data_IF_873255471868
#
_entry.id   IF_873255471868
#
_cell.length_a   1.000
_cell.length_b   1.000
_cell.length_c   1.000
_cell.angle_alpha   90.00
_cell.angle_beta   90.00
_cell.angle_gamma   90.00
#
_symmetry.space_group_name_H-M   'P 1'
#
loop_
_entity.id
_entity.type
_entity.pdbx_description
1 polymer ?
#
# COMPACT_ATOMS: atom_id res chain seq x y z
N UNK A 1 -27.90 -8.58 7.99
CA UNK A 1 -27.96 -7.75 8.53
C UNK A 1 -27.02 -6.90 6.97
N UNK A 2 -27.52 -5.91 6.92
CA UNK A 2 -27.29 -5.06 5.11
C UNK A 2 -25.89 -4.42 5.91
N UNK A 3 -24.94 -4.91 5.63
CA UNK A 3 -23.57 -4.27 5.46
C UNK A 3 -22.57 -4.72 4.48
N UNK A 4 -22.06 -3.51 4.00
CA UNK A 4 -21.10 -3.75 2.91
C UNK A 4 -19.76 -3.88 3.79
N UNK A 5 -18.64 -4.65 3.15
CA UNK A 5 -17.71 -5.01 3.56
C UNK A 5 -16.86 -4.54 2.63
N UNK A 6 -15.92 -3.75 2.96
CA UNK A 6 -14.74 -3.29 1.86
C UNK A 6 -13.62 -3.82 2.53
N UNK A 7 -12.70 -4.39 1.82
CA UNK A 7 -11.11 -4.33 2.53
C UNK A 7 -10.57 -3.02 1.65
N UNK A 8 -10.02 -2.60 2.85
CA UNK A 8 -9.12 -1.35 2.64
C UNK A 8 -7.95 -1.39 2.14
N UNK A 9 -7.19 -2.86 2.09
CA UNK A 9 -5.63 -2.81 1.74
C UNK A 9 -5.60 -4.27 0.79
N UNK A 10 -5.74 -4.21 -0.52
CA UNK A 10 -5.40 -4.96 -1.14
C UNK A 10 -4.05 -5.71 -2.15
N UNK A 11 -3.72 -6.51 -2.14
CA UNK A 11 -2.61 -6.46 -3.34
C UNK A 11 -3.22 -6.96 -4.97
N UNK A 12 -2.78 -6.32 -6.09
CA UNK A 12 -2.91 -7.21 -7.30
C UNK A 12 -1.60 -7.26 -8.12
N UNK A 13 -1.42 -8.65 -8.70
CA UNK A 13 -0.20 -9.16 -9.29
C UNK A 13 -0.64 -10.43 -10.61
N UNK A 14 -0.09 -9.97 -11.49
CA UNK A 14 0.11 -11.35 -12.83
C UNK A 14 1.78 -11.69 -12.43
N UNK A 15 2.72 -11.72 -12.31
CA UNK A 15 4.12 -12.08 -11.81
C UNK A 15 4.70 -11.10 -11.39
N UNK A 16 5.70 -11.21 -10.28
CA UNK A 16 6.56 -10.67 -9.49
C UNK A 16 7.97 -11.36 -10.40
N UNK A 17 8.58 -10.41 -10.61
CA UNK A 17 9.93 -10.50 -11.55
C UNK A 17 10.38 -8.99 -11.42
N UNK A 18 10.94 -8.85 -10.40
CA UNK A 18 11.58 -7.11 -9.96
C UNK A 18 12.64 -7.33 -9.08
N UNK A 19 12.94 -6.10 -8.92
CA UNK A 19 14.18 -5.98 -8.10
C UNK A 19 13.77 -5.01 -6.90
N UNK A 20 14.49 -4.83 -5.72
CA UNK A 20 14.11 -4.51 -5.06
C UNK A 20 15.64 -4.08 -3.95
N UNK A 21 16.10 -3.40 -4.12
CA UNK A 21 17.82 -2.93 -3.32
C UNK A 21 18.78 -3.86 -3.79
N UNK A 22 18.79 -4.12 -4.98
CA UNK A 22 19.84 -5.21 -6.18
C UNK A 22 19.57 -6.96 -5.45
N UNK A 23 18.36 -6.80 -4.91
CA UNK A 23 17.91 -8.10 -4.12
C UNK A 23 16.71 -8.43 -5.44
N UNK A 24 16.81 -9.51 -5.85
CA UNK A 24 15.65 -10.11 -7.02
C UNK A 24 14.62 -10.65 -5.90
N UNK A 25 13.35 -10.21 -6.73
CA UNK A 25 12.03 -10.68 -6.35
C UNK A 25 11.13 -11.69 -7.72
N UNK A 26 11.53 -13.09 -7.51
CA UNK A 26 10.44 -13.77 -8.52
C UNK A 26 9.30 -14.76 -8.13
N UNK A 27 8.44 -14.93 -8.61
CA UNK A 27 7.44 -15.81 -8.60
C UNK A 27 8.07 -17.05 -8.56
N UNK A 28 7.82 -18.02 -7.71
CA UNK A 28 7.92 -19.64 -8.01
C UNK A 28 6.30 -20.06 -7.87
N UNK A 29 6.25 -21.63 -7.89
CA UNK A 29 5.48 -22.33 -8.08
C UNK A 29 4.89 -22.45 -6.04
N UNK A 30 3.71 -22.75 -6.35
CA UNK A 30 3.23 -23.01 -4.85
C UNK A 30 2.93 -22.09 -4.10
N UNK A 31 2.84 -20.92 -4.16
CA UNK A 31 2.59 -19.31 -3.65
C UNK A 31 3.58 -19.58 -2.59
N UNK A 32 5.35 -19.60 -3.25
CA UNK A 32 6.68 -19.63 -3.14
C UNK A 32 6.94 -18.18 -4.06
N UNK A 33 7.95 -17.10 -3.46
CA UNK A 33 8.75 -16.68 -4.25
C UNK A 33 10.17 -16.26 -3.89
N UNK A 34 11.16 -16.07 -4.55
CA UNK A 34 12.42 -15.50 -4.52
C UNK A 34 12.19 -14.58 -3.84
N UNK A 35 12.64 -13.88 -2.94
CA UNK A 35 12.14 -12.62 -1.49
C UNK A 35 13.35 -11.99 -1.41
N UNK A 36 14.09 -11.18 -1.90
CA UNK A 36 15.13 -10.74 -1.28
C UNK A 36 16.58 -11.48 -0.95
N UNK A 37 16.86 -12.61 -1.91
CA UNK A 37 17.62 -13.59 -1.80
C UNK A 37 17.47 -14.88 -0.92
N UNK A 38 15.85 -15.10 0.14
CA UNK A 38 15.60 -15.98 0.55
C UNK A 38 14.13 -16.81 0.12
N UNK A 39 14.04 -17.96 -0.24
CA UNK A 39 12.77 -18.51 -0.76
C UNK A 39 11.89 -18.56 0.75
N UNK A 40 10.83 -17.77 0.46
CA UNK A 40 9.44 -17.33 1.07
C UNK A 40 8.52 -18.29 0.82
N UNK A 41 7.30 -18.77 1.58
CA UNK A 41 5.92 -18.18 1.08
C UNK A 41 5.34 -17.52 1.46
N UNK A 42 4.85 -16.82 0.12
CA UNK A 42 4.02 -15.51 0.14
C UNK A 42 2.63 -15.13 0.20
N UNK A 43 1.98 -16.49 -0.49
CA UNK A 43 0.77 -16.64 -0.50
C UNK A 43 0.41 -18.26 -0.36
N UNK A 44 -1.14 -18.11 -0.08
CA UNK A 44 -1.24 -19.38 0.32
C UNK A 44 -0.87 -20.95 -0.69
N UNK A 45 -0.49 -21.94 -0.81
CA UNK A 45 -0.35 -22.65 -1.76
C UNK A 45 -1.11 -23.14 -2.98
N UNK A 46 -2.11 -23.15 -2.68
CA UNK A 46 -3.67 -23.22 -3.65
C UNK A 46 -3.07 -22.21 -4.78
N UNK A 47 -2.48 -20.88 -4.59
CA UNK A 47 -2.00 -19.80 -5.61
C UNK A 47 -0.88 -20.75 -6.09
N UNK A 48 -1.15 -21.77 -7.02
CA UNK A 48 -0.20 -22.58 -7.89
C UNK A 48 1.15 -21.66 -8.96
N UNK A 49 0.52 -20.85 -9.73
CA UNK A 49 1.17 -19.81 -10.17
C UNK A 49 1.77 -18.83 -9.48
N UNK A 50 1.39 -18.45 -8.51
CA UNK A 50 1.92 -17.21 -7.62
C UNK A 50 1.41 -15.93 -7.78
N UNK A 51 0.22 -15.71 -8.84
CA UNK A 51 -0.46 -14.78 -9.61
C UNK A 51 -1.47 -14.59 -8.83
N UNK A 52 -1.67 -13.10 -8.03
CA UNK A 52 -3.06 -12.78 -7.31
C UNK A 52 -3.93 -11.92 -8.49
N UNK A 53 -4.57 -12.16 -9.72
CA UNK A 53 -5.04 -11.34 -10.92
C UNK A 53 -6.32 -10.90 -10.11
N UNK A 54 -6.77 -10.33 -11.16
CA UNK A 54 -7.83 -9.65 -10.46
C UNK A 54 -9.01 -10.34 -10.01
N UNK A 55 -9.53 -11.63 -11.10
CA UNK A 55 -10.43 -12.62 -11.45
C UNK A 55 -10.08 -13.65 -9.92
N UNK A 56 -8.98 -13.63 -9.80
CA UNK A 56 -8.54 -14.86 -8.32
C UNK A 56 -9.00 -14.40 -7.49
N UNK A 57 -8.39 -12.95 -7.43
CA UNK A 57 -8.94 -11.90 -6.12
C UNK A 57 -10.51 -12.07 -5.95
N UNK A 58 -11.26 -11.46 -7.30
CA UNK A 58 -12.83 -11.22 -7.23
C UNK A 58 -13.60 -12.32 -6.87
N UNK A 59 -12.82 -13.96 -6.94
CA UNK A 59 -13.36 -15.27 -6.50
C UNK A 59 -13.11 -15.23 -4.99
N UNK A 60 -12.14 -14.54 -4.64
CA UNK A 60 -11.70 -14.46 -3.20
C UNK A 60 -12.93 -13.55 -2.53
N UNK A 61 -13.26 -12.48 -3.04
CA UNK A 61 -13.82 -11.26 -2.30
C UNK A 61 -15.29 -11.96 -2.26
N UNK A 62 -15.72 -12.61 -3.26
CA UNK A 62 -17.26 -13.03 -3.66
C UNK A 62 -17.65 -13.99 -1.91
N UNK A 63 -16.48 -14.72 -2.53
CA UNK A 63 -16.34 -16.13 -1.56
C UNK A 63 -16.56 -15.25 0.01
N UNK A 64 -16.10 -14.32 0.31
CA UNK A 64 -15.39 -13.84 1.54
C UNK A 64 -16.82 -12.76 1.95
N UNK A 65 -18.17 -12.96 0.90
CA UNK A 65 -18.82 -11.62 0.81
C UNK A 65 -17.87 -10.11 0.57
N UNK A 66 -16.85 -9.95 0.67
CA UNK A 66 -16.28 -8.50 0.50
C UNK A 66 -17.20 -7.93 -1.06
N UNK A 67 -17.51 -7.24 -0.66
CA UNK A 67 -18.09 -5.68 -1.85
C UNK A 67 -17.21 -5.28 -2.61
N UNK A 68 -16.29 -4.50 -2.07
CA UNK A 68 -14.97 -3.90 -2.78
C UNK A 68 -13.77 -4.16 -2.34
N UNK A 69 -12.61 -3.97 -2.87
CA UNK A 69 -11.40 -3.73 -2.41
C UNK A 69 -10.74 -2.46 -2.84
N UNK A 70 -10.04 -1.62 -2.01
CA UNK A 70 -8.90 -0.55 -2.49
C UNK A 70 -7.23 -1.45 -2.93
N UNK A 71 -7.00 -1.42 -3.94
CA UNK A 71 -5.69 -2.00 -4.75
C UNK A 71 -4.81 -1.15 -4.53
N UNK A 72 -3.77 -1.47 -3.67
CA UNK A 72 -2.29 -0.57 -3.35
C UNK A 72 -1.47 -1.49 -4.11
N UNK A 73 -0.19 -0.49 -3.93
CA UNK A 73 0.76 -1.20 -4.79
C UNK A 73 2.32 -1.06 -4.15
N UNK A 74 2.98 -1.87 -4.18
CA UNK A 74 4.54 -2.03 -3.71
C UNK A 74 5.53 -2.30 -4.81
N UNK A 75 6.84 -1.94 -4.96
CA UNK A 75 7.88 -2.16 -5.41
C UNK A 75 7.93 -4.09 -5.99
N UNK A 76 7.81 -3.97 -4.81
CA UNK A 76 8.40 -6.09 -4.96
C UNK A 76 7.45 -6.64 -6.26
N UNK A 77 6.14 -5.94 -6.25
CA UNK A 77 5.39 -6.58 -7.22
C UNK A 77 5.42 -5.37 -8.97
N UNK A 78 6.47 -4.52 -8.74
CA UNK A 78 6.30 -3.45 -9.89
C UNK A 78 5.10 -2.83 -9.96
N UNK A 79 5.26 -1.58 -10.74
CA UNK A 79 4.60 -0.83 -11.03
C UNK A 79 3.72 -1.18 -11.90
N UNK A 80 2.03 -0.95 -11.64
CA UNK A 80 1.12 -1.97 -12.42
C UNK A 80 0.08 -1.04 -13.10
N UNK A 81 0.31 0.29 -13.19
CA UNK A 81 -0.93 1.32 -13.60
C UNK A 81 -1.70 1.20 -14.46
N UNK A 82 -1.24 0.28 -15.58
CA UNK A 82 -1.70 0.23 -16.65
C UNK A 82 -2.98 -1.21 -16.33
N UNK A 83 -2.58 -2.22 -15.90
CA UNK A 83 -3.02 -3.00 -15.65
C UNK A 83 -4.27 -3.02 -14.56
N UNK A 84 -3.94 -1.90 -13.73
CA UNK A 84 -4.73 -1.28 -12.26
C UNK A 84 -5.86 -0.64 -13.18
N UNK A 85 -5.46 0.20 -14.36
CA UNK A 85 -6.67 0.95 -14.96
C UNK A 85 -7.66 0.22 -15.63
N UNK A 86 -7.32 -0.79 -16.57
CA UNK A 86 -7.82 -2.25 -17.02
C UNK A 86 -8.75 -2.73 -16.04
N UNK A 87 -8.25 -3.11 -15.08
CA UNK A 87 -9.11 -3.65 -13.89
C UNK A 87 -10.59 -3.08 -13.21
N UNK A 88 -10.26 -1.95 -13.38
CA UNK A 88 -11.21 -0.80 -12.62
C UNK A 88 -12.64 -0.83 -13.58
N UNK A 89 -12.05 -0.55 -15.25
CA UNK A 89 -12.74 -0.57 -16.65
C UNK A 89 -13.74 -1.54 -16.66
N UNK A 90 -12.58 -3.04 -16.64
CA UNK A 90 -13.70 -4.06 -16.62
C UNK A 90 -14.44 -4.87 -15.46
N UNK A 91 -13.83 -4.16 -13.99
CA UNK A 91 -14.92 -4.50 -12.50
C UNK A 91 -15.22 -3.23 -12.01
N UNK A 92 -16.29 -2.56 -12.85
CA UNK A 92 -16.70 -0.94 -11.97
C UNK A 92 -17.61 -1.58 -10.80
N UNK A 93 -17.13 -0.28 -9.82
CA UNK A 93 -17.50 -0.62 -8.09
C UNK A 93 -16.79 -1.61 -7.44
N UNK A 94 -15.79 -2.67 -8.34
CA UNK A 94 -14.97 -3.62 -6.99
C UNK A 94 -14.02 -3.44 -6.92
N UNK A 95 -13.23 -2.23 -7.57
CA UNK A 95 -12.17 -2.31 -7.68
C UNK A 95 -11.88 -0.31 -7.25
N UNK A 96 -11.10 -0.52 -6.07
CA UNK A 96 -10.82 1.51 -6.14
C UNK A 96 -9.27 1.46 -6.32
N UNK A 97 -8.22 1.89 -7.01
CA UNK A 97 -7.18 1.47 -7.52
C UNK A 97 -6.08 2.40 -6.96
N UNK A 98 -5.04 1.86 -6.60
CA UNK A 98 -4.13 3.43 -6.28
C UNK A 98 -2.88 3.61 -7.05
N UNK A 99 -2.65 4.74 -8.01
CA UNK A 99 -1.74 4.63 -8.77
C UNK A 99 -0.33 4.59 -7.72
N UNK A 100 0.62 4.10 -8.67
CA UNK A 100 2.09 4.17 -7.86
C UNK A 100 2.85 4.80 -8.90
N UNK A 101 4.23 5.83 -8.58
CA UNK A 101 5.36 6.52 -9.72
C UNK A 101 6.78 5.71 -8.52
N UNK A 102 7.49 5.85 -9.75
CA UNK A 102 8.90 5.61 -8.75
C UNK A 102 9.46 6.91 -8.36
N UNK A 103 9.29 7.29 -7.08
CA UNK A 103 9.13 7.92 -6.31
C UNK A 103 11.10 8.25 -6.32
N UNK A 104 11.88 7.23 -6.31
CA UNK A 104 13.43 6.90 -6.17
C UNK A 104 13.89 7.92 -7.28
N UNK A 105 13.65 8.07 -8.56
CA UNK A 105 13.93 8.80 -9.15
C UNK A 105 13.19 10.12 -9.99
N UNK A 106 13.73 11.33 -10.50
CA UNK A 106 13.31 12.49 -10.93
C UNK A 106 12.45 12.28 -12.07
N UNK A 107 11.61 13.20 -11.89
CA UNK A 107 10.09 13.55 -12.86
C UNK A 107 9.45 12.84 -11.73
N UNK A 108 9.33 11.92 -11.03
CA UNK A 108 7.78 11.26 -10.47
C UNK A 108 6.38 11.98 -10.67
N UNK A 109 6.98 13.44 -9.73
CA UNK A 109 5.88 14.69 -10.09
C UNK A 109 5.15 14.49 -11.50
N UNK A 110 5.68 14.60 -12.53
CA UNK A 110 5.38 14.72 -13.62
C UNK A 110 4.34 13.82 -13.77
N UNK A 111 5.11 12.14 -13.69
CA UNK A 111 3.85 11.16 -13.60
C UNK A 111 2.82 10.78 -12.55
N UNK A 112 3.22 11.28 -11.66
CA UNK A 112 1.74 11.41 -10.53
C UNK A 112 0.84 12.64 -11.39
N UNK A 113 1.13 13.59 -11.81
CA UNK A 113 0.21 14.53 -12.08
C UNK A 113 -0.69 13.45 -13.73
N UNK A 114 0.38 13.42 -14.24
CA UNK A 114 -0.03 12.09 -15.64
C UNK A 114 -1.35 11.08 -14.86
N UNK A 115 -0.83 10.26 -13.89
CA UNK A 115 -1.77 9.23 -13.43
C UNK A 115 -2.86 9.92 -13.18
N UNK A 116 -3.29 10.97 -12.43
CA UNK A 116 -4.25 11.65 -11.68
C UNK A 116 -5.27 12.47 -12.94
N UNK A 117 -4.28 12.76 -14.06
CA UNK A 117 -5.12 13.23 -15.14
C UNK A 117 -6.00 12.40 -16.21
N UNK A 118 -4.75 10.95 -15.89
CA UNK A 118 -5.87 9.58 -16.48
C UNK A 118 -6.93 9.01 -16.16
N UNK A 119 -7.28 9.67 -14.52
CA UNK A 119 -8.20 9.66 -13.19
C UNK A 119 -8.32 8.82 -12.13
N UNK A 120 -7.28 8.30 -11.97
CA UNK A 120 -6.39 8.02 -10.50
C UNK A 120 -6.86 8.78 -9.47
N UNK A 121 -7.77 8.35 -8.79
CA UNK A 121 -8.06 9.05 -7.23
C UNK A 121 -7.14 8.46 -5.73
N UNK A 122 -6.43 8.31 -5.84
CA UNK A 122 -5.52 7.78 -5.10
C UNK A 122 -3.67 7.57 -5.63
N UNK A 123 -2.43 8.24 -4.85
CA UNK A 123 -1.65 7.81 -5.19
C UNK A 123 -0.96 6.96 -3.90
N UNK A 124 -0.25 5.78 -4.40
CA UNK A 124 0.46 4.89 -3.34
C UNK A 124 1.90 5.03 -2.87
N UNK A 125 2.22 5.12 -1.79
CA UNK A 125 3.94 5.68 -1.48
C UNK A 125 3.54 4.88 -0.48
N UNK A 126 5.09 3.57 -0.90
CA UNK A 126 5.70 2.60 -0.22
C UNK A 126 7.11 3.73 0.79
N UNK A 127 6.99 4.39 1.15
CA UNK A 127 7.42 5.48 1.98
C UNK A 127 8.31 4.94 2.49
N UNK A 128 8.91 3.63 3.29
CA UNK A 128 9.59 2.61 4.18
C UNK A 128 11.05 2.27 2.76
N UNK A 129 10.66 2.52 1.82
CA UNK A 129 11.10 2.04 -0.02
C UNK A 129 12.26 3.24 0.37
N UNK A 130 11.65 4.53 0.58
CA UNK A 130 12.25 5.71 0.17
C UNK A 130 13.28 5.90 0.84
N UNK A 131 14.04 5.29 2.31
CA UNK A 131 14.79 4.91 3.28
C UNK A 131 15.95 4.40 3.10
N UNK A 132 15.76 3.64 1.79
CA UNK A 132 16.57 2.60 1.25
C UNK A 132 18.00 3.49 0.57
N UNK A 133 19.14 3.38 1.17
CA UNK A 133 20.30 3.67 -0.01
C UNK A 133 20.74 5.07 0.29
N UNK A 134 22.17 5.21 -0.89
CA UNK A 134 21.68 6.36 -1.33
C UNK A 134 20.88 7.16 -1.95
N UNK A 135 20.37 8.37 -1.93
CA UNK A 135 19.36 8.71 -2.72
C UNK A 135 18.25 9.55 -1.66
N UNK A 136 18.21 8.69 -0.03
CA UNK A 136 17.18 8.70 0.52
C UNK A 136 16.09 10.10 0.46
N UNK A 137 14.70 9.61 -0.39
CA UNK A 137 13.87 10.45 -0.50
C UNK A 137 13.19 10.90 0.95
N UNK A 138 12.87 12.44 1.18
CA UNK A 138 11.94 12.97 2.27
C UNK A 138 10.59 13.03 1.71
N UNK A 139 9.89 13.13 2.87
CA UNK A 139 8.60 12.82 2.40
C UNK A 139 7.84 14.48 2.56
N UNK A 140 8.98 15.25 3.18
CA UNK A 140 8.68 16.87 3.09
C UNK A 140 9.88 17.61 1.99
N UNK A 141 10.42 16.85 1.17
CA UNK A 141 11.02 17.43 0.25
C UNK A 141 10.18 18.55 -0.64
N UNK A 142 10.48 19.39 -1.21
CA UNK A 142 10.27 20.61 -2.13
C UNK A 142 9.38 19.39 -3.50
N UNK A 143 9.48 19.18 -3.93
CA UNK A 143 9.17 17.71 -5.17
C UNK A 143 7.87 16.73 -4.43
N UNK A 144 7.97 16.16 -3.49
CA UNK A 144 7.42 15.96 -3.04
C UNK A 144 6.15 16.34 -2.24
N UNK A 145 6.33 17.83 -1.55
CA UNK A 145 5.13 18.66 -1.03
C UNK A 145 4.66 19.12 -2.36
N UNK A 146 5.13 19.37 -3.47
CA UNK A 146 4.56 20.03 -4.84
C UNK A 146 3.57 18.58 -5.52
N UNK A 147 3.47 18.13 -4.93
CA UNK A 147 3.09 16.88 -5.41
C UNK A 147 1.58 16.57 -4.50
N UNK A 148 2.31 16.43 -3.53
CA UNK A 148 1.00 16.61 -2.20
C UNK A 148 0.01 18.23 -2.24
N UNK A 149 0.46 18.90 -2.19
CA UNK A 149 -0.56 19.92 -2.81
C UNK A 149 -1.21 19.72 -3.92
N UNK A 150 -1.08 19.18 -5.08
CA UNK A 150 -1.37 19.15 -6.39
C UNK A 150 -2.09 17.72 -5.66
N UNK A 151 -2.52 16.76 -4.87
CA UNK A 151 -3.19 15.67 -4.88
C UNK A 151 -4.55 16.46 -3.78
N UNK A 152 -4.14 17.18 -3.11
CA UNK A 152 -4.75 18.30 -2.36
C UNK A 152 -5.89 18.98 -3.07
N UNK A 153 -5.71 19.45 -4.38
CA UNK A 153 -6.16 20.55 -4.84
C UNK A 153 -7.03 19.77 -6.04
N UNK A 154 -7.04 18.58 -5.89
CA UNK A 154 -7.48 17.40 -7.35
C UNK A 154 -8.36 16.61 -6.55
N UNK A 155 -8.51 16.20 -4.79
CA UNK A 155 -9.36 15.59 -4.44
C UNK A 155 -8.86 13.76 -4.55
N UNK A 156 -7.52 13.59 -4.54
CA UNK A 156 -6.90 12.31 -4.43
C UNK A 156 -6.43 12.14 -3.19
N UNK A 157 -6.82 10.91 -2.62
CA UNK A 157 -6.18 10.69 -1.54
C UNK A 157 -4.84 9.82 -1.95
N UNK A 158 -4.05 10.28 -0.66
CA UNK A 158 -2.68 9.79 -0.46
C UNK A 158 -2.89 8.27 0.37
N UNK A 159 -2.15 6.92 -0.08
CA UNK A 159 -2.38 5.92 0.42
C UNK A 159 -0.69 5.88 0.57
N UNK A 160 -0.29 6.00 2.13
CA UNK A 160 1.18 5.32 2.59
C UNK A 160 1.58 4.47 3.39
N UNK A 161 2.69 3.40 3.48
CA UNK A 161 3.14 2.58 4.33
C UNK A 161 4.67 3.46 4.33
N UNK A 162 4.60 3.48 5.98
CA UNK A 162 5.43 4.16 6.88
C UNK A 162 6.46 3.34 7.39
N UNK A 163 7.77 3.69 7.36
CA UNK A 163 9.16 2.87 8.30
C UNK A 163 8.57 3.27 9.18
N UNK A 164 9.22 1.54 9.71
CA UNK A 164 8.96 1.46 11.41
C UNK A 164 9.55 2.59 12.46
N UNK A 165 8.31 2.66 13.43
CA UNK A 165 8.35 3.31 14.44
C UNK A 165 8.31 5.15 14.25
N UNK A 166 8.79 5.75 14.67
CA UNK A 166 8.79 6.96 15.06
C UNK A 166 9.61 7.38 13.31
N UNK A 167 10.66 7.14 12.78
CA UNK A 167 11.73 7.28 11.68
C UNK A 167 11.00 8.32 10.84
N UNK A 168 9.58 8.10 10.06
CA UNK A 168 9.36 9.08 9.20
C UNK A 168 8.41 9.90 9.63
N UNK A 169 7.82 10.09 11.11
CA UNK A 169 6.96 10.77 11.81
C UNK A 169 7.33 12.29 11.59
N UNK A 170 7.91 13.06 11.99
CA UNK A 170 8.29 14.59 12.02
C UNK A 170 8.13 14.92 10.18
N UNK A 171 8.95 14.63 9.15
CA UNK A 171 8.03 14.35 7.88
C UNK A 171 6.68 14.17 7.54
N UNK A 172 6.01 13.39 8.12
CA UNK A 172 4.72 13.21 7.59
C UNK A 172 3.95 14.07 8.57
N UNK A 173 4.12 14.66 9.73
CA UNK A 173 3.26 15.74 10.43
C UNK A 173 3.67 17.32 10.00
N UNK A 174 4.66 17.92 9.00
CA UNK A 174 5.02 18.48 8.57
C UNK A 174 3.65 18.37 6.96
N UNK A 175 3.92 17.61 6.19
CA UNK A 175 3.25 16.70 5.28
C UNK A 175 0.99 17.16 5.68
N UNK A 176 0.91 16.44 6.49
CA UNK A 176 -0.20 16.57 7.23
C UNK A 176 -0.33 18.20 7.30
N UNK A 177 0.11 18.98 8.32
CA UNK A 177 -0.09 20.76 8.29
C UNK A 177 0.01 21.16 7.32
N UNK A 178 0.91 21.20 6.06
CA UNK A 178 1.05 21.81 5.18
C UNK A 178 -0.07 21.39 3.98
N UNK A 179 -0.81 20.47 3.94
CA UNK A 179 -1.98 19.77 3.04
C UNK A 179 -3.33 19.33 3.99
N UNK A 180 -3.64 19.91 4.87
CA UNK A 180 -5.06 19.80 5.88
C UNK A 180 -6.36 18.98 5.25
N UNK A 181 -6.48 19.25 4.06
CA UNK A 181 -7.96 18.65 3.35
C UNK A 181 -7.30 17.45 2.70
N UNK A 182 -5.74 16.83 2.23
CA UNK A 182 -5.18 15.89 2.02
C UNK A 182 -5.87 14.73 2.72
N UNK A 183 -6.78 13.61 2.21
CA UNK A 183 -7.10 12.29 2.74
C UNK A 183 -5.88 11.78 2.76
N UNK A 184 -5.54 10.49 3.83
CA UNK A 184 -4.44 10.24 4.17
C UNK A 184 -5.05 8.69 4.78
N UNK A 185 -4.47 7.75 4.23
CA UNK A 185 -4.44 6.58 4.74
C UNK A 185 -3.72 6.31 4.89
N UNK A 186 -2.79 5.31 5.96
CA UNK A 186 -1.92 4.84 6.14
C UNK A 186 -1.81 3.27 6.82
N UNK A 187 -0.66 2.62 6.45
CA UNK A 187 -1.03 1.23 6.10
C UNK A 187 -0.68 0.44 7.13
N UNK A 188 -0.87 -0.69 7.44
CA UNK A 188 -0.46 -1.77 8.26
C UNK A 188 -0.33 -1.42 9.56
N UNK A 189 -1.47 -0.81 10.22
CA UNK A 189 -1.62 -0.52 11.29
C UNK A 189 -0.60 0.15 12.07
N UNK A 190 0.48 1.02 11.44
CA UNK A 190 1.65 1.84 12.03
C UNK A 190 2.88 0.35 12.22
N UNK A 191 2.44 -0.48 11.76
CA UNK A 191 3.45 -1.21 12.01
C UNK A 191 3.64 -1.93 13.21
N UNK A 192 2.36 -2.56 13.92
CA UNK A 192 1.61 -2.94 15.38
C UNK A 192 3.11 -4.19 16.13
N UNK A 193 3.56 -4.49 15.34
CA UNK A 193 4.35 -5.05 16.11
C UNK A 193 6.14 -4.81 16.43
N UNK A 194 6.31 -3.63 16.01
CA UNK A 194 7.38 -2.76 15.60
C UNK A 194 7.93 -1.90 17.28
N UNK A 195 8.73 -1.16 17.18
CA UNK A 195 8.80 -0.33 18.62
C UNK A 195 8.31 0.79 17.84
N UNK A 196 7.72 1.74 18.79
CA UNK A 196 7.06 3.04 18.86
C UNK A 196 6.09 3.28 17.64
N UNK A 197 5.23 2.07 16.82
CA UNK A 197 4.74 2.26 15.91
C UNK A 197 2.96 3.20 16.86
N UNK A 198 2.95 3.29 18.09
CA UNK A 198 1.79 3.95 18.54
C UNK A 198 1.86 5.49 17.72
N UNK A 199 3.23 6.01 17.39
CA UNK A 199 3.44 7.15 17.11
C UNK A 199 2.87 7.11 15.69
N UNK A 200 2.72 6.54 14.83
CA UNK A 200 2.06 6.66 13.76
C UNK A 200 0.86 6.15 13.98
N UNK A 201 0.04 5.51 14.90
CA UNK A 201 -1.50 5.81 15.18
C UNK A 201 -1.81 7.58 15.49
N UNK A 202 -0.76 7.50 16.20
CA UNK A 202 -1.24 9.66 16.93
C UNK A 202 -1.63 10.40 15.92
N UNK A 203 -1.06 10.08 14.65
CA UNK A 203 -1.38 10.56 13.43
C UNK A 203 -2.68 10.52 12.67
N UNK A 204 -3.34 9.86 13.66
CA UNK A 204 -5.07 9.69 13.44
C UNK A 204 -6.07 10.75 13.95
N UNK A 205 -5.48 11.31 15.22
CA UNK A 205 -5.69 12.32 15.83
C UNK A 205 -6.22 14.06 15.14
N UNK A 206 -5.30 13.90 13.73
CA UNK A 206 -5.70 14.57 12.51
C UNK A 206 -6.86 14.07 12.07
N UNK A 207 -8.19 14.80 11.35
CA UNK A 207 -8.95 14.80 11.17
C UNK A 207 -8.98 14.02 9.60
N UNK A 208 -8.25 14.06 9.04
CA UNK A 208 -7.38 14.03 7.13
C UNK A 208 -6.88 12.65 7.44
N UNK A 209 -6.86 12.38 8.73
CA UNK A 209 -5.68 10.86 8.92
C UNK A 209 -6.34 9.70 9.08
N UNK A 210 -6.24 8.73 8.61
CA UNK A 210 -7.13 7.36 8.71
C UNK A 210 -5.96 6.33 8.71
N UNK A 211 -6.59 5.32 10.07
CA UNK A 211 -5.31 4.26 9.96
C UNK A 211 -6.18 3.15 9.24
N UNK A 212 -5.40 2.40 8.30
CA UNK A 212 -5.70 0.83 7.89
C UNK A 212 -4.82 -0.44 8.34
N UNK A 213 -6.02 -1.41 8.72
CA UNK A 213 -5.33 -3.00 9.46
C UNK A 213 -5.08 -3.55 8.73
N UNK A 214 -4.48 -2.93 7.50
CA UNK A 214 -4.14 -4.18 6.23
C UNK A 214 -2.92 -5.27 6.72
N UNK A 215 -2.73 -6.17 7.02
CA UNK A 215 -1.36 -6.93 7.13
C UNK A 215 -1.20 -7.32 8.48
N UNK A 216 -2.10 -7.00 9.12
CA UNK A 216 -2.62 -7.31 10.70
C UNK A 216 -2.40 -9.14 10.84
N UNK A 217 -2.36 -9.91 9.74
CA UNK A 217 -2.54 -11.51 10.07
C UNK A 217 -0.96 -11.45 9.98
N UNK A 218 -0.05 -11.12 9.02
CA UNK A 218 1.18 -11.27 8.94
C UNK A 218 1.87 -10.57 9.82
N UNK A 219 2.01 -9.16 10.42
CA UNK A 219 2.25 -8.89 11.75
C UNK A 219 2.33 -10.03 12.79
N UNK A 220 1.29 -10.75 12.89
CA UNK A 220 0.80 -11.16 14.39
C UNK A 220 0.94 -12.69 13.62
N UNK A 221 1.97 -13.38 12.77
CA UNK A 221 1.98 -14.39 11.95
C UNK A 221 2.49 -15.93 13.27
N UNK A 222 2.82 -15.50 14.37
CA UNK A 222 3.23 -16.37 15.26
C UNK A 222 1.97 -16.42 16.36
N UNK A 223 0.72 -16.13 15.99
CA UNK A 223 -0.26 -16.26 16.98
C UNK A 223 -0.86 -17.24 16.50
N UNK A 224 -1.99 -18.14 17.05
CA UNK A 224 -2.58 -18.99 16.55
C UNK A 224 -3.95 -18.31 17.42
N UNK A 225 -4.98 -18.96 16.79
CA UNK A 225 -6.20 -18.57 16.84
C UNK A 225 -6.84 -18.60 18.53
N UNK A 226 -6.91 -17.78 19.47
CA UNK A 226 -8.39 -16.68 18.89
C UNK A 226 -7.40 -15.33 18.61
N UNK A 227 -6.16 -15.17 18.20
CA UNK A 227 -5.30 -13.89 18.05
C UNK A 227 -5.24 -12.97 19.19
N UNK A 228 -5.10 -13.53 20.23
CA UNK A 228 -5.29 -12.41 21.50
C UNK A 228 -4.58 -11.33 21.15
N UNK A 229 -3.42 -10.88 20.94
CA UNK A 229 -2.08 -10.28 20.68
C UNK A 229 -2.98 -8.98 19.29
N UNK A 230 -3.11 -9.52 18.54
CA UNK A 230 -4.11 -8.98 17.01
C UNK A 230 -5.08 -8.45 17.63
N UNK A 231 -6.17 -9.18 18.52
CA UNK A 231 -7.40 -8.66 18.92
C UNK A 231 -7.29 -7.35 19.82
N UNK A 232 -6.29 -7.64 20.54
CA UNK A 232 -5.87 -6.37 21.44
C UNK A 232 -5.19 -5.03 21.26
N UNK A 233 -4.32 -5.12 20.20
CA UNK A 233 -3.71 -4.10 19.15
C UNK A 233 -5.21 -3.21 18.42
N UNK A 234 -6.26 -3.93 17.65
CA UNK A 234 -6.91 -3.27 17.42
C UNK A 234 -7.84 -2.48 18.62
#
# INVERSE_FOLDING_TARGET
MDYTIIDAHAHLWLRQDTVVDDLPICTLDNGRSLFMGEIRQMVPPFMVDGVNSAEVFLSNMDYAQVSAAVITQEFIDGIQNEYLAEVVSRYPGRFFVCGMCEFRKPGFLAQAKELIATGFKAIKIPAQRLLLREGRVMLNSEEMMQMFHYMEERDVMLSIDLADGATQIPEMQEVIQECPRLRIAIGHFGMVTRPDWEEQIRLALHPNVMIESGGITWLFNDEFYPFKGAVKAI
#
